data_IF_850030753090
#
_entry.id   IF_850030753090
#
_cell.length_a   1.000
_cell.length_b   1.000
_cell.length_c   1.000
_cell.angle_alpha   90.00
_cell.angle_beta   90.00
_cell.angle_gamma   90.00
#
_symmetry.space_group_name_H-M   'P 1'
#
loop_
_entity.id
_entity.type
_entity.pdbx_description
1 polymer ?
#
# COMPACT_ATOMS: atom_id res chain seq x y z
N UNK A 1 -20.04 26.72 12.48
CA UNK A 1 -19.40 25.20 12.68
C UNK A 1 -18.87 25.45 11.32
N UNK A 2 -17.74 25.39 10.86
CA UNK A 2 -16.96 26.22 9.81
C UNK A 2 -16.51 24.62 8.42
N UNK A 3 -17.29 25.25 7.17
CA UNK A 3 -17.02 24.09 6.16
C UNK A 3 -15.47 24.63 6.18
N UNK A 4 -14.40 23.84 6.06
CA UNK A 4 -13.15 23.43 5.69
C UNK A 4 -13.20 24.58 4.45
N UNK A 5 -12.14 25.37 4.71
CA UNK A 5 -11.96 26.98 3.35
C UNK A 5 -11.50 26.04 2.02
N UNK A 6 -11.25 26.60 1.13
CA UNK A 6 -10.86 25.99 -0.01
C UNK A 6 -9.01 25.66 -0.31
N UNK A 7 -8.44 26.94 0.97
CA UNK A 7 -7.33 27.30 1.19
C UNK A 7 -6.36 25.83 1.98
N UNK A 8 -7.51 25.35 3.35
CA UNK A 8 -7.19 24.19 3.82
C UNK A 8 -6.82 22.93 2.73
N UNK A 9 -8.40 22.54 2.12
CA UNK A 9 -8.17 21.65 1.07
C UNK A 9 -7.04 21.52 0.16
N UNK A 10 -6.72 22.67 -0.67
CA UNK A 10 -5.50 22.92 -0.94
C UNK A 10 -3.99 22.69 -0.24
N UNK A 11 -3.88 22.56 0.49
CA UNK A 11 -2.89 22.66 1.82
C UNK A 11 -2.50 21.13 1.80
N UNK A 12 -3.93 20.54 2.28
CA UNK A 12 -3.51 18.95 2.09
C UNK A 12 -3.51 18.73 1.30
N UNK A 13 -4.35 18.55 -0.12
CA UNK A 13 -3.65 18.05 -1.29
C UNK A 13 -2.12 18.04 -1.91
N UNK A 14 -1.70 19.37 -1.49
CA UNK A 14 -0.11 19.43 -1.32
C UNK A 14 0.87 18.51 -0.80
N UNK A 15 0.25 18.58 0.49
CA UNK A 15 0.95 17.40 1.32
C UNK A 15 1.17 16.28 1.37
N UNK A 16 -0.44 16.12 0.82
CA UNK A 16 -0.57 14.23 -0.24
C UNK A 16 -0.17 13.85 -1.26
N UNK A 17 0.05 15.11 -2.18
CA UNK A 17 0.88 14.74 -3.80
C UNK A 17 1.58 14.40 -3.48
N UNK A 18 2.73 15.62 -2.28
CA UNK A 18 4.34 15.52 -1.93
C UNK A 18 4.74 13.79 -0.94
N UNK A 19 3.83 13.23 -0.51
CA UNK A 19 3.94 11.94 0.00
C UNK A 19 3.74 10.64 -1.01
N UNK A 20 3.32 11.03 -2.12
CA UNK A 20 2.54 9.85 -3.70
C UNK A 20 4.22 9.81 -4.36
N UNK A 21 4.54 8.53 -5.01
CA UNK A 21 5.45 8.74 -5.70
C UNK A 21 5.15 9.15 -7.16
N UNK A 22 6.65 9.45 -7.74
CA UNK A 22 6.59 9.73 -9.03
C UNK A 22 6.49 8.45 -10.15
N UNK A 23 5.80 8.54 -10.95
CA UNK A 23 5.35 7.42 -12.04
C UNK A 23 5.90 8.02 -13.08
N UNK A 24 6.72 7.20 -14.10
CA UNK A 24 7.49 7.99 -15.70
C UNK A 24 7.75 9.16 -15.49
N UNK A 25 8.42 9.45 -14.14
CA UNK A 25 9.19 10.87 -13.91
C UNK A 25 8.33 11.98 -14.07
N UNK A 26 7.45 11.74 -13.90
CA UNK A 26 6.18 12.73 -13.82
C UNK A 26 5.03 13.24 -11.75
N UNK A 27 5.96 14.26 -11.37
CA UNK A 27 5.17 14.88 -10.15
C UNK A 27 3.76 14.51 -10.21
N UNK A 28 3.07 15.20 -8.46
CA UNK A 28 1.90 15.26 -8.76
C UNK A 28 1.56 16.40 -8.42
N UNK A 29 0.65 16.85 -9.33
CA UNK A 29 0.74 18.23 -9.46
C UNK A 29 -1.27 17.94 -8.68
N UNK A 30 -1.44 19.15 -7.97
CA UNK A 30 -2.80 19.82 -7.29
C UNK A 30 -3.10 21.22 -7.82
N UNK A 31 -4.84 21.01 -8.32
CA UNK A 31 -5.30 22.28 -8.91
C UNK A 31 -6.99 22.15 -8.27
N UNK A 32 -7.58 23.72 -8.07
CA UNK A 32 -8.76 23.32 -7.32
C UNK A 32 -9.92 22.95 -8.26
N UNK A 33 -10.77 22.61 -8.00
CA UNK A 33 -11.82 22.29 -8.66
C UNK A 33 -13.08 22.97 -8.63
N UNK A 34 -13.59 24.10 -9.95
CA UNK A 34 -14.73 24.76 -9.76
C UNK A 34 -15.74 24.39 -9.57
N UNK A 35 -16.15 23.18 -9.97
CA UNK A 35 -17.88 22.87 -10.05
C UNK A 35 -17.82 22.24 -8.92
N UNK A 36 -16.83 21.95 -7.91
CA UNK A 36 -17.75 21.17 -6.89
C UNK A 36 -18.97 21.37 -5.45
N UNK A 37 -19.64 20.50 -5.58
CA UNK A 37 -20.36 21.15 -4.21
C UNK A 37 -19.78 21.53 -3.28
N UNK A 38 -18.65 21.23 -2.79
CA UNK A 38 -17.91 21.48 -1.75
C UNK A 38 -16.50 21.75 -2.43
N UNK A 39 -15.51 22.23 -1.57
CA UNK A 39 -14.15 23.09 -1.32
C UNK A 39 -13.74 21.26 -1.55
N UNK A 40 -12.43 21.01 -2.80
CA UNK A 40 -12.09 19.74 -3.50
C UNK A 40 -10.80 20.44 -4.18
N UNK A 41 -9.86 19.78 -4.07
CA UNK A 41 -8.50 19.63 -5.13
C UNK A 41 -8.85 18.43 -5.65
N UNK A 42 -7.89 18.51 -7.33
CA UNK A 42 -7.45 17.49 -8.21
C UNK A 42 -6.51 17.37 -8.04
N UNK A 43 -5.98 16.35 -7.81
CA UNK A 43 -4.72 15.48 -7.84
C UNK A 43 -4.02 14.59 -9.16
N UNK A 44 -3.20 14.95 -9.85
CA UNK A 44 -2.76 14.31 -10.81
C UNK A 44 -1.47 14.64 -11.49
N UNK A 45 -1.01 13.02 -12.12
CA UNK A 45 0.33 13.13 -12.49
C UNK A 45 0.21 12.75 -13.92
N UNK A 46 -0.75 13.34 -14.97
CA UNK A 46 -1.05 13.27 -16.37
C UNK A 46 -2.31 12.18 -16.66
N UNK A 47 -2.14 10.70 -16.70
CA UNK A 47 -3.01 10.00 -17.08
C UNK A 47 -4.16 9.64 -15.93
N UNK A 48 -3.44 9.79 -14.57
CA UNK A 48 -4.21 9.46 -13.61
C UNK A 48 -4.53 11.02 -12.44
N UNK A 49 -5.99 10.95 -12.11
CA UNK A 49 -6.49 11.71 -11.04
C UNK A 49 -7.30 10.89 -10.56
N UNK A 50 -7.40 11.94 -9.28
CA UNK A 50 -8.47 11.52 -8.39
C UNK A 50 -8.77 13.41 -7.36
N UNK A 51 -9.98 13.18 -6.89
CA UNK A 51 -10.46 14.62 -6.49
C UNK A 51 -10.09 14.02 -5.03
N UNK A 52 -9.83 15.07 -4.15
CA UNK A 52 -9.69 15.38 -2.67
C UNK A 52 -10.47 16.52 -2.05
N UNK A 53 -11.81 16.02 -0.77
CA UNK A 53 -12.33 16.72 -0.64
C UNK A 53 -12.44 16.65 1.40
N UNK A 54 -12.54 17.19 1.77
CA UNK A 54 -12.68 17.24 3.49
C UNK A 54 -13.86 17.41 3.80
N UNK A 55 -14.80 17.21 4.64
CA UNK A 55 -16.05 16.55 5.69
C UNK A 55 -16.22 16.21 6.32
N UNK A 56 -16.17 17.56 7.60
CA UNK A 56 -16.24 17.10 9.05
C UNK A 56 -15.77 16.55 9.58
N UNK A 57 -13.79 16.43 9.28
CA UNK A 57 -12.79 15.84 10.20
C UNK A 57 -12.53 14.33 9.23
N UNK A 58 -13.34 13.85 8.35
CA UNK A 58 -13.28 12.72 6.76
C UNK A 58 -12.53 13.44 5.79
N UNK A 59 -11.73 12.77 5.19
CA UNK A 59 -11.07 13.14 3.80
C UNK A 59 -11.89 12.24 3.00
N UNK A 60 -12.65 12.21 1.61
CA UNK A 60 -12.93 11.74 0.64
C UNK A 60 -11.99 11.97 0.05
N UNK A 61 -11.47 10.67 -0.74
CA UNK A 61 -10.88 10.60 -1.99
C UNK A 61 -11.54 10.12 -3.32
N UNK A 62 -11.97 10.24 -4.04
CA UNK A 62 -12.83 10.65 -5.67
C UNK A 62 -12.13 10.29 -6.78
N UNK A 63 -12.67 8.99 -7.54
CA UNK A 63 -12.04 8.84 -9.20
C UNK A 63 -12.89 8.98 -9.45
N UNK A 64 -13.08 8.80 -10.92
CA UNK A 64 -13.89 8.96 -12.02
C UNK A 64 -13.83 10.20 -12.93
N UNK A 65 -14.46 9.06 -14.69
CA UNK A 65 -14.56 10.20 -15.47
C UNK A 65 -16.34 10.18 -15.88
N UNK A 66 -16.49 10.49 -16.38
CA UNK A 66 -18.28 10.68 -17.33
C UNK A 66 -18.53 8.57 -17.37
N UNK A 67 -17.33 8.51 -17.94
CA UNK A 67 -17.61 6.91 -18.30
C UNK A 67 -17.17 5.53 -17.93
N UNK A 68 -16.37 5.87 -16.41
CA UNK A 68 -15.80 5.00 -15.25
C UNK A 68 -16.83 5.18 -14.22
N UNK A 69 -16.82 3.71 -13.54
CA UNK A 69 -17.72 3.52 -11.93
C UNK A 69 -16.55 4.63 -11.07
N UNK A 70 -17.35 5.12 -10.65
CA UNK A 70 -16.57 6.12 -9.49
C UNK A 70 -16.21 5.55 -8.55
N UNK A 71 -15.24 5.03 -8.32
CA UNK A 71 -14.85 4.57 -6.92
C UNK A 71 -14.08 5.83 -5.94
N UNK A 72 -14.92 5.74 -4.76
CA UNK A 72 -15.04 6.70 -3.19
C UNK A 72 -14.18 6.43 -2.42
N UNK A 73 -13.78 6.46 -1.98
CA UNK A 73 -12.37 5.96 -0.42
C UNK A 73 -12.91 7.43 0.56
N UNK A 74 -13.95 6.78 1.83
CA UNK A 74 -13.65 8.10 2.91
C UNK A 74 -12.37 7.44 4.26
N UNK A 75 -11.92 7.97 4.06
CA UNK A 75 -10.89 8.14 4.78
C UNK A 75 -10.84 9.16 6.39
N UNK A 76 -11.04 7.97 7.69
CA UNK A 76 -11.33 8.98 9.22
C UNK A 76 -10.09 10.09 9.57
N UNK A 77 -10.05 11.12 9.46
CA UNK A 77 -8.93 12.51 9.38
C UNK A 77 -8.55 12.77 8.21
N UNK A 78 -7.70 13.82 8.56
CA UNK A 78 -6.95 15.03 7.90
C UNK A 78 -5.86 15.48 7.68
N UNK A 79 -5.07 13.61 8.48
CA UNK A 79 -3.30 13.80 8.48
C UNK A 79 -2.82 13.34 6.76
N UNK A 80 -2.04 14.00 6.11
CA UNK A 80 -1.78 13.75 5.36
C UNK A 80 -1.23 12.29 5.06
N UNK A 81 -0.61 11.86 5.53
CA UNK A 81 0.08 10.48 5.82
C UNK A 81 -0.91 9.38 5.68
N UNK A 82 -1.83 9.54 6.29
CA UNK A 82 -3.15 8.54 6.40
C UNK A 82 -3.55 8.68 4.88
N UNK A 83 -3.68 9.71 4.66
CA UNK A 83 -4.46 10.05 3.59
C UNK A 83 -3.60 9.39 2.16
N UNK A 84 -2.38 9.28 2.10
CA UNK A 84 -1.34 9.04 1.39
C UNK A 84 -1.97 7.35 0.85
N UNK A 85 -1.26 7.27 2.75
CA UNK A 85 -1.00 5.49 2.55
C UNK A 85 -2.59 4.97 2.44
N UNK A 86 -4.23 5.67 2.35
CA UNK A 86 -5.12 4.99 1.84
C UNK A 86 -5.23 5.27 0.09
N UNK A 87 -4.85 5.94 0.16
CA UNK A 87 -4.30 6.20 -1.28
C UNK A 87 -3.74 5.19 -2.23
N UNK A 88 -2.72 5.26 -1.61
CA UNK A 88 -1.62 3.86 -2.17
C UNK A 88 -2.03 2.68 -2.03
N UNK A 89 -2.77 2.32 -0.86
CA UNK A 89 -3.23 1.04 -0.51
C UNK A 89 -4.07 1.05 -1.45
N UNK A 90 -5.65 1.66 -1.59
CA UNK A 90 -6.78 1.25 -2.61
C UNK A 90 -6.63 1.97 -3.29
N UNK A 91 -6.79 3.27 -3.31
CA UNK A 91 -7.58 4.24 -4.70
C UNK A 91 -6.27 4.01 -6.14
N UNK A 92 -5.01 4.26 -6.09
CA UNK A 92 -3.97 4.20 -7.23
C UNK A 92 -3.94 2.87 -8.06
N UNK A 93 -4.33 1.72 -7.43
CA UNK A 93 -4.81 0.65 -7.73
C UNK A 93 -5.50 0.35 -8.70
N UNK A 94 -6.67 0.93 -8.06
CA UNK A 94 -8.23 0.68 -9.28
C UNK A 94 -8.17 1.69 -10.50
N UNK A 95 -7.02 3.07 -9.66
CA UNK A 95 -7.45 3.89 -11.02
C UNK A 95 -6.30 3.50 -11.79
N UNK A 96 -5.37 2.58 -11.96
CA UNK A 96 -4.69 1.93 -12.53
C UNK A 96 -5.36 0.66 -13.54
N UNK A 97 -6.20 -0.03 -12.69
CA UNK A 97 -7.24 -0.82 -13.01
C UNK A 97 -7.84 -0.30 -14.28
N UNK A 98 -8.35 1.04 -14.36
CA UNK A 98 -9.47 1.89 -15.26
C UNK A 98 -8.47 2.09 -16.52
N UNK A 99 -7.15 2.79 -16.58
CA UNK A 99 -6.43 3.03 -17.24
C UNK A 99 -5.91 1.88 -17.73
N UNK A 100 -5.30 0.89 -17.40
CA UNK A 100 -4.81 -0.29 -18.13
C UNK A 100 -6.01 -1.32 -18.84
N UNK A 101 -6.29 -0.96 -20.16
CA UNK A 101 -7.31 -1.53 -21.18
C UNK A 101 -6.43 -2.88 -21.42
N UNK A 102 -7.38 -4.51 -21.39
CA UNK A 102 -7.00 -5.82 -21.85
C UNK A 102 -6.21 -5.63 -22.30
N UNK A 103 -6.12 -4.94 -23.61
CA UNK A 103 -5.14 -5.78 -24.90
C UNK A 103 -3.98 -5.13 -24.55
N UNK A 104 -3.45 -3.98 -23.54
CA UNK A 104 -1.46 -3.66 -23.72
C UNK A 104 -1.20 -4.44 -22.80
N UNK A 105 -1.49 -5.09 -21.28
CA UNK A 105 -0.92 -5.68 -20.60
C UNK A 105 0.75 -6.20 -20.72
N UNK A 106 1.28 -6.59 -21.58
CA UNK A 106 2.45 -7.23 -21.54
C UNK A 106 3.61 -5.95 -21.07
N UNK A 107 3.18 -5.18 -22.41
CA UNK A 107 4.37 -4.02 -21.88
C UNK A 107 4.44 -3.23 -20.93
N UNK A 108 2.93 -2.75 -20.42
CA UNK A 108 2.76 -1.93 -19.16
C UNK A 108 3.66 -2.65 -18.06
N UNK A 109 3.19 -4.03 -17.80
CA UNK A 109 4.34 -5.01 -16.75
C UNK A 109 5.73 -4.80 -16.56
N UNK A 110 6.42 -4.97 -17.91
CA UNK A 110 7.72 -4.66 -17.70
C UNK A 110 8.67 -3.34 -17.52
N UNK A 111 7.58 -2.27 -17.68
CA UNK A 111 8.12 -0.65 -17.62
C UNK A 111 7.66 -0.94 -15.98
N UNK A 112 6.80 -1.14 -14.96
CA UNK A 112 6.36 -1.01 -13.73
C UNK A 112 7.53 -2.04 -13.11
N UNK A 113 8.05 -2.97 -13.71
CA UNK A 113 9.23 -3.71 -12.90
C UNK A 113 10.43 -3.10 -13.17
N UNK A 114 10.69 -2.15 -13.89
CA UNK A 114 11.51 -1.50 -14.48
C UNK A 114 11.63 -0.06 -13.45
N UNK A 115 10.59 0.04 -13.44
CA UNK A 115 10.53 1.62 -12.44
C UNK A 115 10.90 1.19 -11.30
N UNK A 116 10.24 0.01 -10.28
CA UNK A 116 10.81 -0.56 -9.31
C UNK A 116 13.03 -0.35 -8.81
N UNK A 117 13.12 -1.44 -10.24
CA UNK A 117 14.35 -2.09 -10.08
C UNK A 117 15.54 -0.30 -10.50
N UNK A 118 15.10 0.69 -11.08
CA UNK A 118 15.32 1.61 -11.17
C UNK A 118 15.57 2.45 -9.73
N UNK A 119 14.73 2.46 -9.19
CA UNK A 119 14.72 2.73 -7.72
C UNK A 119 15.48 2.42 -6.23
N UNK A 120 15.80 1.10 -7.03
CA UNK A 120 16.02 -0.16 -5.93
C UNK A 120 17.79 0.56 -6.50
N UNK A 121 17.94 0.40 -7.23
CA UNK A 121 18.86 0.84 -7.76
C UNK A 121 19.63 1.97 -7.50
N UNK A 122 18.72 3.16 -7.36
CA UNK A 122 19.00 4.45 -6.84
C UNK A 122 19.41 4.36 -5.33
N UNK A 123 18.60 2.89 -4.69
CA UNK A 123 18.81 3.21 -3.26
C UNK A 123 20.32 2.39 -3.14
N UNK A 124 21.00 1.86 -3.69
CA UNK A 124 21.89 1.47 -3.77
C UNK A 124 21.92 -0.19 -3.64
N UNK A 125 20.76 -0.64 -3.86
CA UNK A 125 19.59 -2.41 -3.70
C UNK A 125 20.17 -3.08 -4.91
N UNK A 126 20.74 -4.28 -4.50
CA UNK A 126 21.42 -4.97 -5.87
C UNK A 126 20.16 -5.92 -5.93
N UNK A 127 19.79 -6.35 -7.15
CA UNK A 127 18.16 -6.90 -7.52
C UNK A 127 18.41 -8.07 -8.40
N UNK A 128 17.78 -9.04 -8.57
CA UNK A 128 17.82 -9.90 -9.79
C UNK A 128 16.33 -10.41 -9.87
N UNK A 129 16.35 -10.20 -11.37
CA UNK A 129 14.91 -10.02 -12.17
C UNK A 129 15.06 -11.51 -12.68
N UNK A 130 13.52 -12.74 -12.50
CA UNK A 130 13.41 -13.65 -12.60
C UNK A 130 12.39 -13.59 -13.46
N UNK A 131 11.62 -14.67 -14.11
CA UNK A 131 10.33 -15.14 -14.75
C UNK A 131 10.04 -16.56 -14.25
N UNK A 132 8.78 -16.89 -14.23
CA UNK A 132 8.31 -17.90 -13.72
C UNK A 132 7.51 -18.08 -15.62
N UNK A 133 6.86 -19.98 -15.26
CA UNK A 133 6.25 -19.94 -16.44
C UNK A 133 4.55 -20.02 -16.12
N UNK A 134 4.28 -19.22 -15.17
CA UNK A 134 2.77 -18.89 -15.21
C UNK A 134 2.78 -17.46 -15.64
N UNK A 135 3.32 -16.72 -16.52
CA UNK A 135 3.39 -15.77 -16.80
C UNK A 135 3.78 -14.66 -15.84
N UNK A 136 4.02 -14.55 -14.99
CA UNK A 136 5.00 -14.02 -13.72
C UNK A 136 6.24 -13.37 -13.81
N UNK A 137 6.37 -12.47 -14.04
CA UNK A 137 7.53 -12.30 -13.84
C UNK A 137 8.10 -10.88 -12.65
N UNK A 138 9.15 -11.29 -11.65
CA UNK A 138 9.10 -10.85 -10.86
C UNK A 138 11.03 -9.60 -10.77
N UNK A 139 11.16 -9.10 -9.45
CA UNK A 139 12.68 -9.02 -8.96
C UNK A 139 12.32 -9.29 -7.77
N UNK A 140 13.40 -9.92 -7.33
CA UNK A 140 14.24 -9.97 -5.78
C UNK A 140 15.50 -9.35 -5.33
N UNK A 141 15.51 -8.47 -4.24
CA UNK A 141 16.29 -8.29 -3.51
C UNK A 141 16.66 -8.75 -2.05
N UNK A 142 17.25 -8.48 -1.21
CA UNK A 142 18.26 -8.64 0.08
C UNK A 142 17.39 -7.52 1.03
N UNK A 143 16.55 -7.67 2.52
CA UNK A 143 16.38 -6.88 3.11
C UNK A 143 16.76 -7.69 4.43
N UNK A 144 17.81 -6.68 5.10
CA UNK A 144 18.32 -7.30 6.40
C UNK A 144 18.80 -8.79 5.95
N UNK A 145 17.97 -10.23 7.03
CA UNK A 145 18.19 -11.26 6.91
C UNK A 145 17.52 -11.60 5.93
N UNK A 146 16.45 -11.15 5.49
CA UNK A 146 15.49 -11.47 4.44
C UNK A 146 15.67 -11.39 2.93
N UNK A 147 14.82 -12.70 2.53
CA UNK A 147 14.52 -12.16 0.81
C UNK A 147 13.36 -11.60 0.91
N UNK A 148 12.96 -10.65 -0.10
CA UNK A 148 12.34 -9.90 -0.50
C UNK A 148 11.74 -9.84 -2.52
N UNK A 149 10.84 -10.86 -2.47
CA UNK A 149 10.37 -10.24 -4.03
C UNK A 149 9.43 -9.04 -4.54
N UNK A 150 9.06 -8.89 -5.27
CA UNK A 150 8.35 -8.24 -6.17
C UNK A 150 7.85 -8.83 -7.05
N UNK A 151 6.23 -9.53 -7.50
CA UNK A 151 6.27 -10.04 -8.47
C UNK A 151 4.63 -9.89 -9.39
N UNK A 152 4.87 -9.56 -10.54
CA UNK A 152 4.06 -8.90 -11.37
C UNK A 152 3.29 -9.90 -12.52
N UNK A 153 2.08 -10.88 -12.54
CA UNK A 153 1.42 -11.55 -13.41
C UNK A 153 0.84 -10.66 -13.70
N UNK A 154 0.87 -11.44 -15.63
CA UNK A 154 0.45 -10.57 -16.76
C UNK A 154 -1.27 -10.13 -17.13
N UNK A 155 -1.72 -11.18 -16.42
CA UNK A 155 -3.19 -10.40 -16.46
C UNK A 155 -3.55 -9.59 -15.38
N UNK A 156 -2.76 -9.14 -14.42
CA UNK A 156 -3.32 -8.18 -13.27
C UNK A 156 -2.54 -7.09 -13.09
N UNK A 157 -3.20 -6.04 -12.71
CA UNK A 157 -2.44 -4.57 -12.52
C UNK A 157 -1.83 -4.40 -10.96
N UNK A 158 -2.13 -4.86 -10.38
CA UNK A 158 -1.09 -5.48 -9.06
C UNK A 158 -0.35 -6.34 -8.59
N UNK A 159 0.93 -6.47 -8.30
CA UNK A 159 1.41 -7.37 -7.71
C UNK A 159 1.15 -7.89 -6.37
N UNK A 160 2.69 -9.03 -6.32
CA UNK A 160 2.24 -9.83 -4.86
C UNK A 160 4.04 -9.25 -4.08
N UNK A 161 4.50 -8.88 -3.13
CA UNK A 161 4.99 -8.62 -2.20
C UNK A 161 5.65 -9.80 -1.57
N UNK A 162 6.55 -10.68 -1.52
CA UNK A 162 6.89 -11.68 -0.62
C UNK A 162 7.86 -11.50 0.04
N UNK A 163 8.15 -12.02 1.46
CA UNK A 163 9.14 -11.88 1.94
C UNK A 163 9.59 -13.21 3.08
N UNK A 164 10.68 -13.40 3.14
CA UNK A 164 11.16 -14.61 3.65
C UNK A 164 12.38 -14.62 4.78
N UNK A 165 12.34 -14.15 6.41
CA UNK A 165 13.23 -13.88 7.33
C UNK A 165 12.84 -13.86 8.54
N UNK A 166 13.65 -13.20 9.54
CA UNK A 166 13.08 -13.20 10.45
C UNK A 166 11.88 -12.62 11.53
N UNK A 167 11.45 -12.71 12.48
CA UNK A 167 10.46 -11.73 12.43
C UNK A 167 10.34 -10.34 13.09
N UNK A 168 11.74 -9.98 13.63
CA UNK A 168 11.77 -8.44 13.66
C UNK A 168 12.21 -7.84 12.80
N UNK A 169 12.86 -8.67 11.38
CA UNK A 169 12.78 -7.68 10.19
C UNK A 169 11.23 -7.78 9.24
N UNK A 170 10.86 -8.87 9.36
CA UNK A 170 8.91 -8.64 9.41
C UNK A 170 8.12 -7.52 9.89
N UNK A 171 8.49 -7.41 11.50
CA UNK A 171 7.66 -6.30 11.44
C UNK A 171 8.23 -4.77 11.26
N UNK A 172 9.26 -4.66 10.61
CA UNK A 172 9.87 -3.44 10.15
C UNK A 172 9.50 -3.30 8.09
N UNK A 173 9.01 -4.49 7.59
CA UNK A 173 8.66 -4.30 6.78
C UNK A 173 7.55 -4.52 6.58
N UNK A 174 6.35 -4.94 7.21
CA UNK A 174 5.57 -4.72 7.17
C UNK A 174 4.67 -3.10 7.13
N UNK A 175 5.50 -2.55 8.18
CA UNK A 175 5.15 -1.29 8.49
C UNK A 175 4.84 -0.25 7.59
N UNK A 176 5.21 -0.04 6.00
CA UNK A 176 4.52 0.75 4.71
C UNK A 176 3.35 -0.01 4.14
N UNK A 177 3.18 -1.46 4.50
CA UNK A 177 1.88 -1.87 4.21
C UNK A 177 0.65 -1.89 4.15
N UNK A 178 0.77 -1.26 6.09
CA UNK A 178 -0.39 -1.30 7.13
C UNK A 178 -0.60 0.47 6.90
N UNK A 179 -2.15 0.48 7.22
CA UNK A 179 -2.12 1.84 7.67
C UNK A 179 -1.58 2.27 8.93
N UNK A 180 -1.26 4.25 8.89
CA UNK A 180 -0.70 4.41 10.15
C UNK A 180 -1.70 4.39 11.44
N UNK A 181 -0.50 3.96 12.46
CA UNK A 181 -1.27 4.46 13.77
C UNK A 181 -2.40 5.45 13.91
N UNK A 182 -3.53 5.25 14.23
CA UNK A 182 -4.61 6.69 14.56
C UNK A 182 -4.33 7.00 15.30
N UNK A 183 -2.66 7.71 15.84
CA UNK A 183 -2.45 8.45 17.27
C UNK A 183 -2.50 7.76 18.26
N UNK A 184 -2.46 8.21 19.81
CA UNK A 184 -2.63 8.21 20.96
C UNK A 184 -3.91 7.87 21.58
N UNK A 185 -4.53 6.44 21.76
CA UNK A 185 -5.55 5.64 22.09
C UNK A 185 -5.29 4.23 22.02
N UNK A 186 -5.97 3.52 23.02
CA UNK A 186 -5.62 2.34 23.13
C UNK A 186 -6.87 1.56 22.06
N UNK A 187 -5.91 0.87 20.89
CA UNK A 187 -6.70 0.09 19.93
C UNK A 187 -6.40 -1.34 20.93
N UNK A 188 -7.23 -1.97 20.85
CA UNK A 188 -7.06 -3.49 21.27
C UNK A 188 -6.96 -4.48 20.55
N UNK A 189 -5.55 -5.25 20.30
CA UNK A 189 -5.25 -6.16 19.90
C UNK A 189 -6.38 -7.07 19.91
N UNK A 190 -6.85 -7.73 19.16
CA UNK A 190 -7.95 -9.07 18.89
C UNK A 190 -7.31 -9.87 18.33
N UNK A 191 -7.08 -10.87 19.56
CA UNK A 191 -6.20 -12.06 19.41
C UNK A 191 -7.33 -13.86 19.65
N UNK A 192 -7.06 -14.43 18.84
CA UNK A 192 -8.15 -15.61 19.32
C UNK A 192 -7.46 -16.31 20.30
N UNK A 193 -8.05 -17.08 21.55
CA UNK A 193 -7.64 -18.17 22.25
C UNK A 193 -7.06 -18.81 21.58
N UNK A 194 -5.50 -19.35 21.81
CA UNK A 194 -4.62 -20.97 21.29
C UNK A 194 -4.03 -20.28 20.14
N UNK A 195 -4.05 -18.62 19.62
CA UNK A 195 -2.68 -18.41 18.44
C UNK A 195 -1.40 -18.79 18.93
N UNK A 196 -0.87 -18.82 17.91
CA UNK A 196 0.81 -19.10 18.08
C UNK A 196 1.14 -17.66 18.43
N UNK A 197 2.65 -17.69 19.17
CA UNK A 197 3.29 -16.41 20.01
C UNK A 197 3.84 -15.11 18.56
N UNK A 198 3.83 -16.23 17.38
CA UNK A 198 4.33 -15.09 16.40
C UNK A 198 3.22 -14.33 15.84
N UNK A 199 1.77 -14.90 15.57
CA UNK A 199 1.13 -14.14 15.45
C UNK A 199 0.62 -12.87 16.44
N UNK A 200 0.88 -13.67 18.05
CA UNK A 200 0.68 -12.45 18.69
C UNK A 200 1.70 -11.45 18.84
N UNK A 201 2.76 -11.86 17.89
CA UNK A 201 3.90 -10.62 18.62
C UNK A 201 3.51 -9.63 17.52
N UNK A 202 3.03 -10.17 15.93
CA UNK A 202 2.68 -9.51 15.05
C UNK A 202 1.20 -8.43 15.31
N UNK A 203 0.35 -8.56 15.85
CA UNK A 203 -0.83 -8.15 16.31
C UNK A 203 -0.65 -7.64 17.18
N UNK A 204 0.57 -7.51 18.21
CA UNK A 204 0.70 -6.42 19.22
C UNK A 204 1.62 -5.21 18.60
N UNK A 205 2.24 -5.68 17.38
CA UNK A 205 2.85 -4.46 16.95
C UNK A 205 1.85 -3.74 15.92
N UNK A 206 0.85 -4.16 15.54
CA UNK A 206 0.03 -3.64 14.97
C UNK A 206 -1.47 -4.08 14.76
N UNK A 207 -1.63 -3.21 16.30
CA UNK A 207 -2.94 -3.92 16.69
C UNK A 207 -3.98 -3.14 15.94
N UNK A 208 -4.22 -2.34 15.69
CA UNK A 208 -4.78 -1.18 14.16
C UNK A 208 -4.80 -2.00 12.83
N UNK A 209 -3.96 -3.13 12.76
CA UNK A 209 -3.92 -3.29 11.10
C UNK A 209 -3.69 -4.63 11.04
N UNK A 210 -3.81 -5.89 12.31
CA UNK A 210 -3.18 -6.82 11.87
C UNK A 210 -4.51 -7.85 12.98
N UNK A 211 -5.12 -9.08 12.00
CA UNK A 211 -6.07 -9.90 12.74
C UNK A 211 -5.20 -11.41 13.08
N UNK A 212 -5.20 -12.16 13.97
CA UNK A 212 -5.14 -13.69 14.14
C UNK A 212 -6.13 -14.53 14.42
N UNK A 213 -5.84 -15.72 13.84
CA UNK A 213 -6.37 -16.73 13.98
C UNK A 213 -6.29 -17.92 14.75
N UNK A 214 -7.38 -18.55 15.16
CA UNK A 214 -6.24 -19.43 16.40
C UNK A 214 -5.30 -20.75 15.39
N UNK A 215 -5.24 -20.51 14.36
CA UNK A 215 -4.37 -21.43 13.45
C UNK A 215 -2.99 -21.00 13.51
N UNK A 216 -2.63 -19.43 13.81
CA UNK A 216 -1.23 -18.52 13.98
C UNK A 216 -1.31 -17.96 12.90
N UNK A 217 -2.30 -17.80 12.16
CA UNK A 217 -1.90 -17.11 10.47
C UNK A 217 -2.81 -15.75 11.32
N UNK A 218 -1.45 -14.47 11.03
CA UNK A 218 -1.78 -13.46 11.19
C UNK A 218 -2.37 -12.71 9.65
N UNK A 219 -3.43 -11.88 9.81
CA UNK A 219 -3.73 -11.19 8.12
C UNK A 219 -4.10 -10.14 8.39
N UNK A 220 -4.21 -9.23 7.39
CA UNK A 220 -4.66 -7.69 7.24
C UNK A 220 -5.02 -7.50 5.99
N UNK A 221 -6.20 -6.81 5.89
CA UNK A 221 -6.61 -6.23 4.10
C UNK A 221 -7.15 -4.88 4.25
N UNK A 222 -7.20 -4.14 3.23
CA UNK A 222 -7.84 -2.73 2.96
C UNK A 222 -9.34 -2.87 3.86
N UNK A 223 -9.59 -1.96 5.06
CA UNK A 223 -10.82 -1.80 5.33
C UNK A 223 -12.36 -1.80 4.64
N UNK A 224 -11.93 -1.16 3.62
CA UNK A 224 -13.17 -0.80 2.45
C UNK A 224 -13.27 -1.72 1.22
N UNK A 225 -12.41 -3.55 1.76
CA UNK A 225 -12.21 -3.84 1.17
C UNK A 225 -11.59 -3.42 -0.50
N UNK A 226 -10.67 -3.02 -0.75
CA UNK A 226 -9.87 -2.57 -0.92
C UNK A 226 -9.04 -3.90 -1.42
N UNK A 227 -8.50 -4.00 -2.69
CA UNK A 227 -7.11 -4.52 -3.39
C UNK A 227 -6.40 -5.02 -2.23
N UNK A 228 -5.30 -4.43 -1.57
CA UNK A 228 -4.41 -4.94 -0.39
C UNK A 228 -4.82 -5.93 0.50
N UNK A 229 -4.42 -7.08 0.53
CA UNK A 229 -4.42 -8.14 1.13
C UNK A 229 -3.35 -8.48 1.97
N UNK A 230 -3.00 -9.27 2.96
CA UNK A 230 -1.82 -9.61 3.62
C UNK A 230 -1.88 -10.58 4.66
N UNK A 231 -1.02 -12.07 4.69
CA UNK A 231 -0.68 -12.61 5.38
C UNK A 231 0.56 -12.94 6.49
N UNK A 232 0.92 -13.64 6.90
CA UNK A 232 1.85 -13.95 7.72
C UNK A 232 1.61 -15.04 8.30
N UNK A 233 2.91 -16.13 7.96
CA UNK A 233 2.58 -17.43 8.53
C UNK A 233 4.37 -17.76 9.13
N UNK A 234 4.31 -18.63 10.23
CA UNK A 234 5.27 -18.67 10.94
C UNK A 234 5.49 -20.34 10.59
N UNK A 235 6.81 -20.72 10.34
CA UNK A 235 7.20 -22.01 10.05
C UNK A 235 7.19 -23.10 11.14
N UNK A 236 7.05 -22.41 12.14
CA UNK A 236 6.45 -23.58 13.59
C UNK A 236 5.45 -22.73 14.05
N UNK A 237 4.26 -22.79 14.07
CA UNK A 237 3.30 -22.17 15.08
C UNK A 237 3.22 -22.08 16.70
N UNK A 238 3.59 -23.43 17.39
CA UNK A 238 4.02 -23.84 18.45
C UNK A 238 5.26 -23.57 18.63
N UNK A 239 6.67 -23.28 18.17
CA UNK A 239 7.72 -23.37 18.24
C UNK A 239 8.22 -21.61 19.45
N UNK A 240 9.55 -21.97 19.41
CA UNK A 240 9.79 -20.81 20.71
C UNK A 240 9.62 -19.66 19.92
N UNK A 241 9.51 -18.19 20.35
CA UNK A 241 9.31 -17.23 19.79
C UNK A 241 10.15 -16.23 20.39
N UNK A 242 10.96 -15.36 19.08
CA UNK A 242 11.84 -14.51 19.02
C UNK A 242 12.33 -13.69 17.86
N UNK A 243 13.50 -12.58 18.07
CA UNK A 243 13.79 -11.84 16.72
C UNK A 243 14.07 -12.75 15.70
N UNK A 244 14.79 -13.82 15.64
CA UNK A 244 15.14 -14.29 14.39
C UNK A 244 14.32 -15.76 14.14
N UNK A 245 12.69 -15.66 14.89
CA UNK A 245 12.22 -16.96 14.47
C UNK A 245 11.76 -16.81 12.93
N UNK A 246 11.71 -18.11 12.00
CA UNK A 246 11.86 -17.95 10.75
C UNK A 246 10.40 -17.69 10.55
N UNK A 247 9.94 -16.37 9.16
CA UNK A 247 8.26 -16.53 8.92
C UNK A 247 8.41 -15.88 7.42
N UNK A 248 7.29 -16.53 6.94
CA UNK A 248 7.46 -15.62 5.65
C UNK A 248 5.63 -15.10 5.55
N UNK A 249 5.61 -14.32 5.41
CA UNK A 249 4.98 -13.02 4.38
C UNK A 249 4.74 -12.77 3.00
N UNK A 250 3.02 -12.33 2.70
CA UNK A 250 2.81 -11.99 1.34
C UNK A 250 1.86 -10.86 1.52
N UNK A 251 2.01 -9.68 0.86
CA UNK A 251 1.61 -9.03 0.54
C UNK A 251 0.68 -9.01 -1.04
N UNK A 252 -0.23 -9.01 -1.00
CA UNK A 252 -1.12 -9.11 -2.11
C UNK A 252 -1.81 -8.22 -2.67
N UNK A 253 -2.39 -7.48 -4.12
CA UNK A 253 -2.83 -6.26 -4.57
C UNK A 253 -2.57 -5.40 -4.35
N UNK A 254 -0.71 -5.40 -4.12
CA UNK A 254 0.22 -4.23 -4.15
C UNK A 254 0.28 -3.56 -5.52
N UNK A 255 -0.16 -2.32 -5.03
CA UNK A 255 0.37 -1.64 -6.65
C UNK A 255 1.78 -0.98 -6.64
N UNK A 256 2.24 -0.49 -7.52
CA UNK A 256 3.51 0.02 -7.98
C UNK A 256 3.90 1.06 -7.25
N UNK A 257 3.19 1.97 -7.13
CA UNK A 257 3.23 3.33 -6.24
C UNK A 257 3.25 2.75 -4.98
N UNK A 258 2.49 1.80 -4.44
CA UNK A 258 2.86 1.41 -3.24
C UNK A 258 4.82 1.03 -2.37
N UNK A 259 4.50 -0.14 -3.53
CA UNK A 259 6.09 -0.68 -3.87
C UNK A 259 6.91 0.54 -3.58
N UNK A 260 7.00 1.49 -4.84
CA UNK A 260 8.01 2.73 -4.59
C UNK A 260 8.07 3.39 -3.37
N UNK A 261 6.99 3.53 -3.10
CA UNK A 261 7.20 4.18 -1.16
C UNK A 261 7.50 3.64 -0.37
N UNK A 262 7.03 2.42 0.27
CA UNK A 262 7.53 1.29 0.73
C UNK A 262 9.24 1.61 0.76
N UNK A 263 9.84 1.17 -1.32
CA UNK A 263 11.56 0.58 -1.12
C UNK A 263 12.53 1.20 0.23
N UNK A 264 12.23 2.59 0.57
CA UNK A 264 13.21 3.39 1.34
C UNK A 264 12.94 2.80 2.89
N UNK A 265 12.10 1.66 3.44
CA UNK A 265 11.99 1.50 4.44
C UNK A 265 12.41 -0.43 4.18
N UNK A 266 12.21 -0.42 3.11
CA UNK A 266 12.40 -2.11 2.77
C UNK A 266 13.63 -2.87 1.73
N UNK A 267 14.94 -1.89 1.91
CA UNK A 267 15.56 -2.51 1.21
C UNK A 267 16.84 -1.35 1.95
#
# INVERSE_FOLDING_TARGET
>A
MDTPDAAEVMSLAAEVAALLPRRHNADWTVSPVSAAARPAARLSDGPRHFLLATDNGHTTLTTGTPHTADVSLTVAGTAPAVVASAALRSLLPRIDGGVDSPTAKQPHRLAYLAEVDTRLRELGTPTEQFDRADNTTGLAWRFDDASVSFTLHGACVTGAVSFAGGLESLERFLAPFLPPHPGPGRVRATVQRGCGGVARRIVAAYPHAVEADADGLARFADADGGPLQGWVMPRDVNGPVGPRTPVTAGVIGAGVDLVLSALPTIT
#
